data_IF_564465781877
#
_entry.id   IF_564465781877
#
_cell.length_a   1.000
_cell.length_b   1.000
_cell.length_c   1.000
_cell.angle_alpha   90.00
_cell.angle_beta   90.00
_cell.angle_gamma   90.00
#
_symmetry.space_group_name_H-M   'P 1'
#
loop_
_entity.id
_entity.type
_entity.pdbx_description
1 polymer ?
#
# COMPACT_ATOMS: atom_id res chain seq x y z
N UNK A 1 -9.52 -11.93 37.66
CA UNK A 1 -10.84 -11.21 37.91
C UNK A 1 -10.03 -10.32 37.51
N UNK A 2 -10.38 -10.25 35.41
CA UNK A 2 -9.54 -9.00 35.21
C UNK A 2 -10.85 -7.68 35.28
N UNK A 3 -10.42 -6.32 35.65
CA UNK A 3 -10.82 -5.70 36.06
C UNK A 3 -11.77 -4.83 34.25
N UNK A 4 -12.75 -4.43 34.66
CA UNK A 4 -13.37 -3.61 33.19
C UNK A 4 -12.41 -2.61 32.77
N UNK A 5 -11.98 -3.04 31.56
CA UNK A 5 -11.23 -1.98 31.37
C UNK A 5 -12.11 -0.99 29.83
N UNK A 6 -12.17 0.44 30.37
CA UNK A 6 -13.28 1.56 29.59
C UNK A 6 -13.50 1.44 28.14
N UNK A 7 -14.01 1.55 27.54
CA UNK A 7 -14.15 1.56 26.17
C UNK A 7 -13.37 3.08 25.56
N UNK A 8 -12.75 2.25 24.15
CA UNK A 8 -11.39 2.78 23.61
C UNK A 8 -12.03 4.55 23.43
N UNK A 9 -12.90 5.12 22.95
CA UNK A 9 -13.45 5.97 22.74
C UNK A 9 -13.44 7.32 23.72
N UNK A 10 -12.50 6.32 25.17
CA UNK A 10 -12.86 7.26 26.41
C UNK A 10 -11.20 7.47 26.53
N UNK A 11 -10.19 7.07 26.04
CA UNK A 11 -8.85 7.03 26.49
C UNK A 11 -8.50 8.22 26.05
N UNK A 12 -8.90 9.43 26.37
CA UNK A 12 -8.06 10.90 26.09
C UNK A 12 -8.21 11.43 27.41
N UNK A 13 -7.41 11.73 28.22
CA UNK A 13 -6.94 12.86 28.90
C UNK A 13 -5.66 12.17 29.67
N UNK A 14 -4.32 11.91 29.92
CA UNK A 14 -2.96 11.78 31.07
C UNK A 14 -2.11 10.55 30.11
N UNK A 15 -1.10 12.01 30.08
CA UNK A 15 0.44 11.23 30.21
C UNK A 15 0.91 9.61 28.98
N UNK A 16 -0.05 9.71 27.70
CA UNK A 16 -0.15 8.23 27.12
C UNK A 16 0.87 7.67 26.56
N UNK A 17 1.85 6.80 26.76
CA UNK A 17 3.15 6.92 25.94
C UNK A 17 2.54 6.62 24.43
N UNK A 18 3.42 7.84 23.79
CA UNK A 18 3.49 7.57 22.05
C UNK A 18 3.53 5.97 21.46
N UNK A 19 3.24 5.58 20.54
CA UNK A 19 3.23 4.50 19.65
C UNK A 19 4.61 3.92 19.69
N UNK A 20 5.38 5.44 19.53
CA UNK A 20 6.70 4.88 18.98
C UNK A 20 7.81 4.52 20.88
N UNK A 21 7.28 5.22 21.89
CA UNK A 21 8.03 4.80 23.16
C UNK A 21 7.50 3.59 23.44
N UNK A 22 6.11 3.27 23.59
CA UNK A 22 6.00 1.61 23.82
C UNK A 22 6.50 0.77 22.88
N UNK A 23 6.71 1.38 21.75
CA UNK A 23 7.44 0.30 20.35
C UNK A 23 9.30 0.04 21.34
N UNK A 24 9.44 1.23 22.04
CA UNK A 24 11.04 1.09 22.40
C UNK A 24 11.18 0.29 23.17
N UNK A 25 10.17 -0.10 24.25
CA UNK A 25 10.35 -1.04 25.72
C UNK A 25 10.09 -2.34 25.15
N UNK A 26 9.63 -2.97 24.46
CA UNK A 26 9.83 -4.12 23.64
C UNK A 26 11.47 -5.10 23.41
N UNK A 27 11.34 -5.91 24.00
CA UNK A 27 12.75 -6.95 23.59
C UNK A 27 13.26 -7.13 22.01
N UNK A 28 13.84 -6.86 21.44
CA UNK A 28 14.46 -7.12 20.01
C UNK A 28 14.18 -8.15 20.10
N UNK A 29 14.01 -8.34 18.46
CA UNK A 29 14.01 -9.71 17.67
C UNK A 29 14.87 -9.69 16.18
N UNK A 30 15.21 -10.09 15.48
CA UNK A 30 16.25 -10.26 13.88
C UNK A 30 15.02 -10.47 13.04
N UNK A 31 15.55 -10.30 11.87
CA UNK A 31 14.75 -10.82 10.73
C UNK A 31 14.03 -12.17 10.38
N UNK A 32 15.92 -12.84 10.49
CA UNK A 32 16.15 -14.30 9.95
C UNK A 32 15.11 -14.62 11.59
N UNK A 33 15.30 -14.80 12.56
CA UNK A 33 14.66 -14.99 13.96
C UNK A 33 13.39 -15.01 13.39
N UNK A 34 13.00 -14.00 13.35
CA UNK A 34 11.40 -13.64 12.85
C UNK A 34 10.66 -14.45 11.52
N UNK A 35 11.46 -14.34 10.58
CA UNK A 35 11.00 -15.16 9.95
C UNK A 35 10.90 -16.56 9.49
N UNK A 36 11.87 -17.17 10.13
CA UNK A 36 11.73 -18.57 10.52
C UNK A 36 10.53 -19.59 11.82
N UNK A 37 10.12 -18.40 12.68
CA UNK A 37 9.10 -18.29 13.63
C UNK A 37 7.80 -18.46 12.76
N UNK A 38 8.10 -18.04 11.55
CA UNK A 38 6.77 -17.17 11.29
C UNK A 38 6.04 -18.52 9.77
N UNK A 39 7.27 -19.07 9.09
CA UNK A 39 6.92 -20.14 8.42
C UNK A 39 5.95 -21.18 8.02
N UNK A 40 5.85 -21.85 9.91
CA UNK A 40 5.11 -22.71 10.08
C UNK A 40 3.29 -22.86 10.30
N UNK A 41 3.12 -21.92 9.54
CA UNK A 41 1.26 -21.65 9.38
C UNK A 41 0.78 -21.54 8.31
N UNK A 42 -0.42 -22.04 8.36
CA UNK A 42 -1.61 -21.71 7.16
C UNK A 42 -2.24 -20.71 7.95
N UNK A 43 -1.78 -18.93 7.74
CA UNK A 43 -2.32 -18.16 8.15
C UNK A 43 -3.38 -17.40 7.71
N UNK A 44 -3.94 -17.01 8.50
CA UNK A 44 -5.21 -16.12 8.25
C UNK A 44 -4.72 -14.84 8.61
N UNK A 45 -5.11 -14.05 7.82
CA UNK A 45 -4.81 -12.41 8.41
C UNK A 45 -6.05 -11.68 8.62
N UNK A 46 -6.04 -10.53 9.67
CA UNK A 46 -7.07 -9.98 10.01
C UNK A 46 -6.53 -8.26 10.07
N UNK A 47 -7.07 -7.45 9.96
CA UNK A 47 -6.88 -5.83 9.80
C UNK A 47 -7.62 -5.27 10.48
N UNK A 48 -7.50 -3.96 10.95
CA UNK A 48 -7.95 -3.11 11.93
C UNK A 48 -7.71 -1.70 11.53
N UNK A 49 -8.62 -1.30 12.01
CA UNK A 49 -8.11 0.59 11.76
C UNK A 49 -8.08 1.45 13.41
N UNK A 50 -7.27 1.77 13.85
CA UNK A 50 -7.17 2.29 15.11
C UNK A 50 -6.61 3.26 15.01
N UNK A 51 -7.37 4.33 16.02
CA UNK A 51 -6.32 5.53 16.49
C UNK A 51 -4.98 5.48 16.97
N UNK A 52 -4.28 6.33 16.69
CA UNK A 52 -2.64 6.25 17.33
C UNK A 52 -2.70 5.72 18.78
N UNK A 53 -3.20 6.90 19.17
CA UNK A 53 -3.23 6.02 21.02
C UNK A 53 -3.52 4.78 21.22
N UNK A 54 -4.70 4.26 20.69
CA UNK A 54 -5.33 3.01 21.16
C UNK A 54 -4.47 2.14 20.32
N UNK A 55 -3.28 2.70 19.24
CA UNK A 55 -2.30 1.18 19.10
C UNK A 55 -1.37 1.42 20.20
N UNK A 56 -1.24 2.50 20.69
CA UNK A 56 0.06 2.48 21.75
C UNK A 56 -0.26 2.03 23.10
N UNK A 57 -1.63 2.00 22.94
CA UNK A 57 -2.05 1.05 24.65
C UNK A 57 -2.05 -0.53 24.17
N UNK A 58 -2.11 -0.91 22.96
CA UNK A 58 -2.12 -2.19 22.38
C UNK A 58 -0.77 -2.55 22.43
N UNK A 59 0.42 -1.94 21.66
CA UNK A 59 1.69 -2.31 22.32
C UNK A 59 2.03 -2.65 23.45
N UNK A 60 1.67 -1.80 24.36
CA UNK A 60 1.98 -1.69 25.77
C UNK A 60 1.71 -2.69 26.30
N UNK A 61 0.03 -3.09 26.36
CA UNK A 61 -0.26 -4.61 26.84
C UNK A 61 0.56 -5.97 26.17
N UNK A 62 0.67 -5.69 24.77
CA UNK A 62 1.70 -6.57 24.25
C UNK A 62 3.26 -6.94 24.84
N UNK A 63 3.32 -6.06 25.22
CA UNK A 63 5.20 -5.93 25.85
C UNK A 63 4.67 -6.61 27.39
N UNK A 64 3.85 -6.45 28.17
CA UNK A 64 3.88 -6.89 29.25
C UNK A 64 3.27 -8.53 28.98
N UNK A 65 2.83 -9.39 27.84
CA UNK A 65 2.50 -10.12 27.70
C UNK A 65 3.80 -11.21 26.87
N UNK A 66 5.19 -10.32 26.10
CA UNK A 66 5.97 -10.76 26.07
C UNK A 66 6.54 -10.86 24.77
N UNK A 67 5.61 -9.92 24.28
CA UNK A 67 5.88 -9.66 22.80
C UNK A 67 7.55 -9.07 22.29
N UNK A 68 7.89 -8.98 21.32
CA UNK A 68 9.09 -8.39 20.88
C UNK A 68 8.94 -7.96 19.29
N UNK A 69 9.98 -6.68 19.63
CA UNK A 69 10.23 -5.52 18.01
C UNK A 69 10.92 -6.26 17.20
N UNK A 70 10.30 -6.28 15.62
CA UNK A 70 11.84 -6.83 14.63
C UNK A 70 12.55 -5.43 15.15
N UNK A 71 13.62 -5.30 15.02
CA UNK A 71 14.95 -4.75 15.04
C UNK A 71 15.76 -4.92 14.08
N UNK A 72 16.28 -4.27 12.81
CA UNK A 72 17.62 -4.06 11.90
C UNK A 72 17.88 -2.85 11.79
N UNK A 73 19.54 -3.01 12.27
CA UNK A 73 20.23 -1.91 11.93
C UNK A 73 19.72 -0.54 13.17
N UNK A 74 19.29 -1.29 14.48
CA UNK A 74 19.14 -0.11 15.22
C UNK A 74 17.16 0.26 15.39
N UNK A 75 16.84 -0.13 14.11
CA UNK A 75 15.61 0.28 14.01
C UNK A 75 14.21 -0.72 13.82
N UNK A 76 13.58 0.29 14.43
CA UNK A 76 11.99 -0.64 14.90
C UNK A 76 10.54 -0.55 13.84
N UNK A 77 11.28 0.92 13.08
CA UNK A 77 10.10 1.15 11.92
C UNK A 77 11.08 1.13 10.63
N UNK A 78 10.02 0.82 9.28
CA UNK A 78 10.79 1.11 8.01
C UNK A 78 9.92 1.63 7.04
N UNK A 79 10.81 2.09 6.03
CA UNK A 79 9.45 2.85 4.89
C UNK A 79 9.28 2.33 3.88
N UNK A 80 8.01 2.17 3.43
CA UNK A 80 7.57 1.25 1.97
C UNK A 80 6.88 2.29 1.40
N UNK A 81 7.12 2.40 -0.12
CA UNK A 81 6.55 2.52 -1.10
C UNK A 81 5.85 1.24 -1.65
N UNK A 82 4.90 1.71 -2.58
CA UNK A 82 4.47 0.94 -3.30
C UNK A 82 3.66 1.34 -4.62
N UNK A 83 3.76 1.06 -5.52
CA UNK A 83 3.25 1.29 -7.16
C UNK A 83 2.22 0.83 -6.97
N UNK A 84 1.06 0.74 -7.03
CA UNK A 84 -0.16 -0.39 -8.10
C UNK A 84 -0.54 -0.33 -9.32
N UNK A 85 -0.75 -1.23 -10.04
CA UNK A 85 -1.18 -1.33 -11.31
C UNK A 85 -2.52 -2.04 -11.29
N UNK A 86 -3.20 -1.21 -12.39
CA UNK A 86 -4.47 -1.95 -12.96
C UNK A 86 -4.72 -1.31 -14.52
N UNK A 87 -5.56 -1.50 -15.11
CA UNK A 87 -6.31 -1.23 -16.48
C UNK A 87 -6.47 0.05 -16.32
N UNK A 88 -6.63 0.73 -17.32
CA UNK A 88 -7.01 2.43 -17.46
C UNK A 88 -8.80 2.64 -17.05
N UNK A 89 -9.53 0.90 -16.92
CA UNK A 89 -10.63 1.11 -17.19
C UNK A 89 -11.07 0.41 -15.02
N UNK A 90 -9.81 0.08 -14.45
CA UNK A 90 -9.95 -0.88 -12.98
C UNK A 90 -10.35 -1.54 -12.87
N UNK A 91 -9.81 -2.48 -13.93
CA UNK A 91 -10.56 -4.32 -14.41
C UNK A 91 -10.53 -4.74 -12.95
N UNK A 92 -8.88 -4.58 -12.44
CA UNK A 92 -8.65 -5.43 -11.03
C UNK A 92 -9.31 -4.82 -10.14
N UNK A 93 -9.69 -4.00 -9.55
CA UNK A 93 -10.11 -2.92 -8.37
C UNK A 93 -11.85 -3.60 -8.70
N UNK A 94 -12.33 -3.15 -10.07
CA UNK A 94 -13.93 -3.45 -9.85
C UNK A 94 -14.04 -5.51 -9.89
N UNK A 95 -12.70 -6.03 -10.03
CA UNK A 95 -12.79 -7.50 -9.72
C UNK A 95 -12.86 -7.87 -8.65
N UNK A 96 -11.77 -7.01 -7.69
CA UNK A 96 -11.99 -7.06 -6.36
C UNK A 96 -13.44 -6.59 -5.46
N UNK A 97 -13.44 -5.28 -5.96
CA UNK A 97 -15.22 -5.46 -5.13
C UNK A 97 -16.28 -6.18 -5.60
N UNK A 98 -16.44 -6.81 -6.88
CA UNK A 98 -17.22 -7.44 -6.70
C UNK A 98 -16.95 -9.23 -6.68
N UNK A 99 -15.78 -9.30 -5.77
CA UNK A 99 -15.35 -10.86 -5.45
C UNK A 99 -15.31 -11.73 -6.53
N UNK A 100 -14.67 -11.03 -7.54
CA UNK A 100 -14.40 -12.22 -8.79
C UNK A 100 -13.21 -13.53 -8.33
N UNK A 101 -13.62 -14.81 -8.97
CA UNK A 101 -12.94 -15.61 -8.79
C UNK A 101 -11.38 -15.35 -9.19
N UNK A 102 -10.75 -14.99 -9.84
CA UNK A 102 -9.60 -15.21 -10.86
C UNK A 102 -8.86 -13.58 -10.74
N UNK A 103 -9.57 -13.07 -9.50
CA UNK A 103 -8.66 -11.57 -9.18
C UNK A 103 -7.11 -11.74 -8.82
N UNK A 104 -6.36 -10.73 -9.10
CA UNK A 104 -5.33 -10.38 -8.68
C UNK A 104 -4.85 -8.98 -8.41
N UNK A 105 -3.86 -9.15 -7.24
CA UNK A 105 -2.96 -7.46 -7.60
C UNK A 105 -1.74 -7.49 -7.84
N UNK A 106 -1.50 -6.56 -8.21
CA UNK A 106 0.34 -6.30 -9.07
C UNK A 106 0.33 -5.17 -8.30
N UNK A 107 1.54 -5.32 -7.95
CA UNK A 107 2.30 -3.90 -7.13
C UNK A 107 4.45 -3.73 -7.81
N UNK A 108 4.94 -2.72 -7.35
CA UNK A 108 5.98 -2.90 -7.05
C UNK A 108 5.91 -2.75 -5.86
N UNK A 109 7.03 -3.11 -4.75
CA UNK A 109 7.56 -2.53 -3.94
C UNK A 109 8.78 -2.23 -3.62
N UNK A 110 8.82 -0.90 -2.60
CA UNK A 110 10.59 -0.71 -2.30
C UNK A 110 10.52 -0.36 -1.04
N UNK A 111 11.80 -1.09 -0.78
CA UNK A 111 11.73 -0.79 1.26
C UNK A 111 12.75 0.21 0.89
N UNK A 112 12.31 1.22 2.03
CA UNK A 112 13.53 2.36 1.52
C UNK A 112 14.73 2.48 1.94
N UNK A 113 14.43 1.60 3.39
CA UNK A 113 15.51 1.76 4.24
C UNK A 113 17.08 1.04 3.64
N UNK A 114 16.43 -0.52 3.03
CA UNK A 114 17.62 -1.57 3.01
C UNK A 114 18.00 -1.10 1.05
N UNK A 115 16.51 -0.01 0.68
CA UNK A 115 16.69 -0.43 -1.10
C UNK A 115 15.92 -1.36 -1.66
N UNK A 116 15.60 -2.37 -0.96
CA UNK A 116 15.04 -3.47 -2.03
C UNK A 116 13.80 -3.10 -2.61
N UNK A 117 13.82 -3.50 -3.86
CA UNK A 117 13.28 -3.65 -4.69
C UNK A 117 12.09 -5.03 -5.21
N UNK A 118 11.27 -4.75 -5.31
CA UNK A 118 10.47 -5.99 -5.74
C UNK A 118 9.12 -5.82 -6.43
N UNK A 119 9.21 -6.72 -7.89
CA UNK A 119 7.47 -6.81 -8.52
C UNK A 119 6.69 -7.93 -7.63
N UNK A 120 5.70 -7.22 -6.80
CA UNK A 120 5.29 -8.59 -6.33
C UNK A 120 3.46 -8.87 -6.95
N UNK A 121 3.12 -10.00 -7.02
CA UNK A 121 2.00 -10.58 -7.45
C UNK A 121 1.34 -11.24 -6.22
N UNK A 122 -0.31 -10.69 -6.43
CA UNK A 122 -0.76 -11.58 -5.54
C UNK A 122 -1.74 -12.42 -6.24
N UNK A 123 -2.05 -13.58 -5.93
CA UNK A 123 -3.50 -14.11 -6.81
C UNK A 123 -4.28 -14.92 -5.69
N UNK A 124 -5.67 -15.61 -6.32
CA UNK A 124 -5.91 -16.49 -5.58
C UNK A 124 -5.73 -17.84 -5.95
N UNK A 125 -4.70 -18.81 -5.11
CA UNK A 125 -4.62 -20.05 -5.53
C UNK A 125 -5.88 -20.26 -5.32
N UNK A 126 -5.47 -22.20 -6.09
CA UNK A 126 -6.67 -23.60 -5.58
C UNK A 126 -6.84 -23.39 -4.15
N UNK A 127 -8.43 -23.98 -3.93
CA UNK A 127 -9.01 -23.99 -2.61
C UNK A 127 -9.01 -22.55 -1.76
N UNK A 128 -8.70 -21.52 -2.63
CA UNK A 128 -9.09 -19.87 -2.42
C UNK A 128 -7.64 -19.27 -1.01
N UNK A 129 -7.11 -20.23 -0.93
CA UNK A 129 -5.29 -19.51 -0.69
C UNK A 129 -5.07 -18.69 -1.39
N UNK A 130 -4.82 -17.46 -0.62
CA UNK A 130 -3.94 -16.61 -1.31
C UNK A 130 -2.30 -16.67 -1.64
N UNK A 131 -1.87 -16.58 -2.78
CA UNK A 131 -0.23 -16.92 -3.18
C UNK A 131 0.03 -15.36 -3.47
N UNK A 132 1.40 -15.71 -3.01
CA UNK A 132 2.31 -14.24 -3.34
C UNK A 132 3.17 -14.40 -3.91
N UNK A 133 3.66 -14.36 -4.97
CA UNK A 133 4.36 -14.47 -5.90
C UNK A 133 5.51 -13.18 -6.32
N UNK A 134 6.83 -12.65 -6.13
CA UNK A 134 7.71 -11.82 -5.99
C UNK A 134 8.76 -12.03 -7.42
N UNK A 135 9.37 -11.07 -7.56
CA UNK A 135 10.39 -10.81 -8.43
C UNK A 135 11.45 -9.41 -8.20
N UNK A 136 12.29 -10.26 -7.42
CA UNK A 136 13.42 -8.71 -7.12
C UNK A 136 14.08 -8.25 -8.93
N UNK A 137 13.80 -6.33 -8.02
CA UNK A 137 13.78 -5.74 -9.44
C UNK A 137 15.38 -5.09 -8.59
N UNK A 138 15.98 -4.75 -10.37
CA UNK A 138 16.99 -3.48 -9.79
C UNK A 138 16.83 -2.30 -9.15
N UNK A 139 17.38 -2.24 -8.09
CA UNK A 139 17.35 -1.26 -6.92
C UNK A 139 17.32 0.24 -7.79
N UNK A 140 16.11 0.90 -7.29
CA UNK A 140 15.96 2.14 -7.69
C UNK A 140 17.00 3.34 -6.77
N UNK A 141 17.52 3.99 -7.21
CA UNK A 141 18.62 4.97 -6.65
C UNK A 141 17.97 5.45 -5.22
N UNK A 142 17.51 5.43 -4.03
CA UNK A 142 16.87 5.55 -3.08
C UNK A 142 17.40 7.02 -2.86
N UNK A 143 18.34 7.36 -2.66
CA UNK A 143 18.96 8.92 -2.29
C UNK A 143 17.89 9.81 -2.64
N UNK A 144 18.14 9.87 -4.59
CA UNK A 144 16.77 10.43 -5.42
C UNK A 144 15.22 10.05 -4.55
N UNK A 145 15.00 8.97 -3.86
CA UNK A 145 13.23 9.09 -3.21
C UNK A 145 13.02 9.83 -2.01
N UNK A 146 13.79 9.75 -0.98
CA UNK A 146 13.91 10.36 0.37
C UNK A 146 12.91 11.47 0.19
N UNK A 147 13.12 12.58 -0.52
CA UNK A 147 12.41 13.73 -0.91
C UNK A 147 10.99 14.03 -1.84
N UNK A 148 10.56 12.66 -2.20
CA UNK A 148 9.61 12.43 -2.67
C UNK A 148 8.74 11.88 -2.02
N UNK A 149 8.87 11.18 -0.70
CA UNK A 149 8.31 10.42 0.21
C UNK A 149 7.35 11.74 1.49
N UNK A 150 7.75 12.86 1.20
CA UNK A 150 7.20 14.00 1.65
C UNK A 150 5.27 13.95 1.26
N UNK A 151 4.32 14.04 1.86
CA UNK A 151 2.85 14.91 1.51
C UNK A 151 2.93 15.35 0.38
N UNK A 152 3.62 16.45 -0.07
CA UNK A 152 4.32 17.35 -0.72
C UNK A 152 4.68 16.76 -1.87
N UNK A 153 5.94 15.72 -1.56
CA UNK A 153 6.14 15.29 -3.28
C UNK A 153 5.17 14.41 -3.49
N UNK A 154 4.44 13.70 -2.88
CA UNK A 154 3.18 12.42 -3.28
C UNK A 154 2.00 13.05 -4.06
N UNK A 155 2.10 14.64 -3.42
CA UNK A 155 0.94 15.12 -4.26
C UNK A 155 1.24 15.77 -5.76
N UNK A 156 3.06 16.48 -5.86
CA UNK A 156 3.18 16.56 -6.82
C UNK A 156 3.05 15.79 -7.79
N UNK A 157 3.13 13.87 -7.59
CA UNK A 157 3.47 13.43 -8.54
C UNK A 157 2.23 12.56 -8.71
N UNK A 158 1.42 12.56 -8.29
CA UNK A 158 -0.18 12.76 -8.66
C UNK A 158 -0.56 13.76 -9.85
N UNK A 159 -0.48 15.04 -9.29
CA UNK A 159 -0.17 16.64 -10.58
C UNK A 159 0.82 16.04 -11.81
N UNK A 160 1.33 15.55 -11.80
CA UNK A 160 2.49 15.32 -13.07
C UNK A 160 1.84 14.12 -14.01
N UNK A 161 1.22 12.79 -13.41
CA UNK A 161 0.48 12.06 -14.65
C UNK A 161 -0.84 12.53 -14.97
N UNK A 162 -1.40 13.54 -14.32
CA UNK A 162 -2.42 14.18 -14.87
C UNK A 162 -2.43 15.34 -16.09
N UNK A 163 -1.16 15.90 -15.88
CA UNK A 163 -0.51 17.15 -16.71
C UNK A 163 0.38 16.59 -17.93
N UNK A 164 1.05 15.27 -17.35
CA UNK A 164 1.78 14.59 -18.46
C UNK A 164 1.18 13.63 -19.72
N UNK A 165 0.13 14.38 -20.02
CA UNK A 165 -0.81 13.65 -21.14
C UNK A 165 -2.00 13.09 -21.47
N UNK A 166 -2.15 12.57 -20.81
CA UNK A 166 -3.73 11.86 -19.90
C UNK A 166 -4.76 13.23 -20.53
N UNK A 167 -4.48 13.90 -21.93
CA UNK A 167 -5.81 14.85 -22.03
C UNK A 167 -7.00 14.02 -22.17
N UNK A 168 -7.83 14.99 -21.53
CA UNK A 168 -9.31 14.25 -21.41
C UNK A 168 -9.88 14.44 -23.12
N UNK A 169 -9.55 13.58 -23.97
CA UNK A 169 -10.33 13.65 -24.92
C UNK A 169 -11.84 12.38 -25.18
N UNK A 170 -12.00 11.94 -24.02
CA UNK A 170 -13.41 10.82 -23.98
C UNK A 170 -14.35 12.26 -23.57
N UNK A 171 -15.27 12.15 -24.61
CA UNK A 171 -16.90 12.75 -24.42
C UNK A 171 -17.30 11.90 -23.13
N UNK A 172 -17.40 11.74 -21.92
CA UNK A 172 -18.53 11.25 -21.03
C UNK A 172 -19.54 10.39 -21.83
N UNK A 173 -19.21 9.11 -21.86
CA UNK A 173 -19.42 7.88 -22.48
C UNK A 173 -21.72 7.84 -22.27
N UNK A 174 -22.29 7.71 -22.81
CA UNK A 174 -23.70 7.19 -23.13
C UNK A 174 -23.72 6.39 -23.92
N UNK A 175 -24.06 5.65 -23.90
CA UNK A 175 -24.81 4.19 -24.05
C UNK A 175 -25.76 4.59 -25.47
N UNK A 176 -25.14 4.27 -26.63
CA UNK A 176 -25.80 3.67 -27.95
C UNK A 176 -25.23 4.17 -29.51
N UNK A 177 -25.06 2.92 -30.62
CA UNK A 177 -25.15 2.88 -31.49
C UNK A 177 -24.01 3.18 -32.43
N UNK A 178 -23.82 2.28 -33.16
CA UNK A 178 -23.09 2.79 -34.35
C UNK A 178 -21.49 3.18 -34.86
N UNK A 179 -20.40 2.93 -34.93
CA UNK A 179 -19.16 2.55 -35.88
C UNK A 179 -18.37 3.59 -36.80
N UNK A 180 -17.02 3.21 -36.18
CA UNK A 180 -16.02 3.23 -36.98
C UNK A 180 -15.16 5.06 -36.90
N UNK A 181 -14.27 5.15 -37.33
CA UNK A 181 -12.56 4.94 -36.84
C UNK A 181 -12.15 6.38 -36.18
N UNK A 182 -11.03 6.00 -35.21
CA UNK A 182 -10.21 7.31 -35.02
C UNK A 182 -9.09 7.57 -35.81
N UNK A 183 -8.80 8.58 -36.23
CA UNK A 183 -7.09 9.19 -36.68
C UNK A 183 -6.33 9.63 -35.54
N UNK A 184 -5.13 9.14 -36.61
CA UNK A 184 -3.92 8.93 -35.36
C UNK A 184 -3.49 10.91 -35.46
N UNK A 185 -2.90 11.27 -34.27
CA UNK A 185 -1.93 12.50 -34.50
C UNK A 185 -0.88 12.64 -33.10
N UNK A 186 0.25 13.02 -34.11
CA UNK A 186 1.78 12.99 -33.23
C UNK A 186 1.85 14.59 -32.95
N UNK A 187 2.95 15.00 -32.20
CA UNK A 187 3.46 15.99 -30.96
C UNK A 187 4.04 16.93 -31.69
N UNK A 188 4.14 18.31 -31.23
CA UNK A 188 4.89 19.27 -31.70
C UNK A 188 5.47 20.14 -30.59
N UNK A 189 6.78 20.64 -30.90
CA UNK A 189 7.95 20.86 -29.99
C UNK A 189 7.99 22.22 -28.90
N UNK A 190 8.83 22.30 -28.22
CA UNK A 190 9.58 23.28 -27.60
C UNK A 190 9.41 24.11 -26.04
N UNK A 191 10.12 24.68 -25.80
CA UNK A 191 11.60 24.55 -25.50
C UNK A 191 12.41 24.64 -24.24
N UNK A 192 13.78 24.93 -24.11
CA UNK A 192 14.42 24.89 -22.64
C UNK A 192 14.46 25.99 -22.50
N UNK A 193 15.04 26.04 -20.79
CA UNK A 193 16.00 26.90 -20.29
C UNK A 193 17.20 26.37 -19.53
N UNK A 194 18.20 26.93 -19.01
CA UNK A 194 19.39 27.39 -18.32
C UNK A 194 19.87 27.98 -17.43
N UNK A 195 20.52 27.97 -16.39
CA UNK A 195 21.88 28.45 -15.52
C UNK A 195 20.81 28.98 -13.92
N UNK A 196 21.40 29.77 -13.14
CA UNK A 196 22.48 29.37 -12.37
C UNK A 196 22.65 29.27 -11.25
N UNK A 197 23.95 29.24 -10.46
CA UNK A 197 24.36 28.74 -8.92
C UNK A 197 24.60 30.22 -7.92
N UNK A 198 24.08 29.88 -6.82
CA UNK A 198 24.39 30.17 -5.43
C UNK A 198 23.30 31.14 -4.74
N UNK A 199 22.84 30.30 -3.89
CA UNK A 199 22.55 31.03 -1.94
C UNK A 199 21.76 30.76 -1.57
N UNK A 200 22.19 30.03 -0.01
CA UNK A 200 22.13 29.43 0.92
C UNK A 200 20.71 30.03 1.51
N UNK A 201 19.24 29.25 1.30
CA UNK A 201 18.09 28.62 2.27
C UNK A 201 17.81 27.13 2.81
N UNK A 202 18.27 26.64 3.87
CA UNK A 202 17.66 25.24 4.36
C UNK A 202 16.40 25.25 4.69
N UNK A 203 15.70 25.93 3.99
CA UNK A 203 14.31 26.20 4.55
C UNK A 203 13.51 25.91 2.77
N UNK A 204 13.46 26.14 2.16
CA UNK A 204 12.82 26.05 0.91
C UNK A 204 13.32 24.44 -0.62
N UNK A 205 14.26 23.42 -0.30
CA UNK A 205 14.33 22.60 -1.28
C UNK A 205 13.74 21.24 -1.19
N UNK A 206 12.39 21.38 -1.05
CA UNK A 206 11.52 20.24 -1.20
C UNK A 206 11.07 20.34 -2.88
N UNK A 207 11.30 21.18 -3.45
CA UNK A 207 10.75 21.75 -4.84
C UNK A 207 11.30 21.34 -5.77
N UNK A 208 12.51 21.10 -5.86
CA UNK A 208 13.24 20.83 -6.73
C UNK A 208 13.78 18.98 -6.99
N UNK A 209 13.46 18.58 -6.28
CA UNK A 209 13.51 17.35 -6.08
C UNK A 209 12.68 15.96 -6.67
N UNK A 210 11.85 16.88 -6.75
CA UNK A 210 10.17 16.21 -7.13
C UNK A 210 10.18 15.94 -9.22
N UNK A 211 11.29 16.75 -9.50
CA UNK A 211 11.03 16.23 -11.04
C UNK A 211 11.71 14.66 -11.40
N UNK A 212 12.71 14.14 -10.54
CA UNK A 212 13.23 13.17 -10.81
C UNK A 212 12.88 12.15 -9.82
N UNK A 213 12.36 12.24 -8.98
CA UNK A 213 12.16 11.08 -8.03
C UNK A 213 11.16 10.06 -8.24
N UNK A 214 10.10 10.46 -9.06
CA UNK A 214 8.98 9.95 -9.44
C UNK A 214 9.08 9.69 -11.00
N UNK A 215 10.26 9.54 -11.78
CA UNK A 215 10.18 9.33 -13.34
C UNK A 215 9.54 8.23 -13.20
N UNK A 216 7.95 8.24 -13.22
CA UNK A 216 6.87 7.62 -13.65
C UNK A 216 6.94 6.73 -14.66
N UNK A 217 7.37 6.99 -15.76
CA UNK A 217 7.48 6.84 -17.03
C UNK A 217 8.26 5.28 -17.19
N UNK A 218 9.59 5.79 -16.44
CA UNK A 218 10.13 3.96 -16.20
C UNK A 218 9.48 3.28 -14.78
N UNK A 219 8.43 2.40 -14.86
CA UNK A 219 7.82 1.66 -13.84
C UNK A 219 8.50 0.35 -14.89
N UNK A 220 8.50 -1.14 -13.45
CA UNK A 220 9.00 -1.90 -14.12
C UNK A 220 8.42 -3.22 -14.75
N UNK A 221 7.17 -2.71 -15.57
CA UNK A 221 6.66 -3.42 -16.50
C UNK A 221 6.55 -2.36 -18.08
N UNK A 222 7.74 -1.54 -17.61
CA UNK A 222 8.31 -0.94 -19.33
C UNK A 222 9.45 -1.70 -19.70
N UNK A 223 10.03 -2.97 -18.47
CA UNK A 223 11.07 -3.62 -18.70
C UNK A 223 10.09 -4.89 -19.27
N UNK A 224 11.00 -5.61 -20.37
CA UNK A 224 10.22 -6.20 -21.18
C UNK A 224 10.12 -8.01 -20.13
N UNK A 225 11.23 -7.91 -19.50
CA UNK A 225 11.93 -9.71 -18.63
C UNK A 225 10.50 -9.29 -17.63
N UNK A 226 10.31 -8.24 -17.04
CA UNK A 226 9.99 -7.66 -15.56
C UNK A 226 7.96 -8.09 -16.30
N UNK A 227 7.80 -7.81 -17.28
CA UNK A 227 6.58 -8.09 -18.50
C UNK A 227 6.12 -9.50 -18.25
N UNK A 228 7.27 -9.99 -19.07
CA UNK A 228 7.20 -11.73 -19.33
C UNK A 228 7.07 -12.19 -18.02
N UNK A 229 7.72 -12.34 -17.04
CA UNK A 229 7.33 -13.08 -15.67
C UNK A 229 6.55 -12.89 -15.44
N UNK A 230 5.52 -11.44 -14.91
CA UNK A 230 4.53 -11.37 -14.30
C UNK A 230 3.43 -12.20 -15.58
N UNK A 231 3.43 -12.30 -17.40
CA UNK A 231 2.73 -12.65 -17.78
C UNK A 231 2.45 -14.35 -17.42
N UNK A 232 4.07 -14.77 -18.18
CA UNK A 232 4.32 -16.47 -17.13
C UNK A 232 3.07 -16.90 -15.84
N UNK A 233 3.66 -15.75 -14.95
CA UNK A 233 3.08 -15.92 -13.44
C UNK A 233 1.42 -15.96 -13.21
N UNK A 234 0.83 -15.14 -14.26
CA UNK A 234 -0.70 -14.84 -14.96
C UNK A 234 -1.38 -16.31 -14.83
N UNK A 235 -0.79 -17.06 -16.61
CA UNK A 235 -0.75 -18.10 -16.80
C UNK A 235 -1.12 -19.46 -15.83
N UNK A 236 0.55 -19.31 -14.99
CA UNK A 236 0.80 -20.43 -14.28
C UNK A 236 -0.28 -20.66 -12.89
N UNK A 237 -0.28 -19.18 -13.00
CA UNK A 237 -1.46 -19.44 -11.88
C UNK A 237 -2.94 -19.33 -12.01
N UNK A 238 -3.43 -19.68 -13.32
CA UNK A 238 -4.82 -19.90 -14.09
C UNK A 238 -5.76 -19.00 -13.56
N UNK A 239 -5.10 -17.43 -13.43
CA UNK A 239 -6.03 -16.17 -13.49
C UNK A 239 -6.08 -15.67 -15.25
N UNK A 240 -5.26 -15.70 -16.16
CA UNK A 240 -5.79 -16.16 -17.35
C UNK A 240 -5.43 -17.61 -18.33
N UNK A 241 -6.01 -17.74 -19.56
CA UNK A 241 -5.96 -18.91 -19.66
C UNK A 241 -4.82 -19.26 -20.80
N UNK A 242 -4.29 -18.69 -21.14
CA UNK A 242 -3.63 -18.46 -22.54
C UNK A 242 -2.45 -17.85 -22.11
N UNK A 243 -1.20 -17.81 -22.53
CA UNK A 243 -0.14 -16.77 -22.42
C UNK A 243 -0.29 -15.82 -23.49
N UNK A 244 -0.69 -15.77 -24.56
CA UNK A 244 -0.84 -14.67 -25.02
C UNK A 244 -2.17 -13.37 -24.64
N UNK A 245 -3.20 -14.51 -23.95
CA UNK A 245 -4.19 -13.55 -23.17
C UNK A 245 -3.60 -12.99 -21.67
N UNK A 246 -2.69 -13.68 -21.07
CA UNK A 246 -1.58 -12.97 -19.66
C UNK A 246 -0.89 -12.06 -20.75
N UNK A 247 0.04 -12.03 -21.60
CA UNK A 247 0.60 -11.00 -22.28
C UNK A 247 -0.48 -9.71 -22.71
N UNK A 248 -1.25 -9.74 -23.08
CA UNK A 248 -1.83 -8.96 -23.56
C UNK A 248 -2.91 -8.07 -22.27
N UNK A 249 -3.33 -8.97 -21.40
CA UNK A 249 -3.45 -8.34 -19.57
C UNK A 249 -2.18 -7.66 -18.91
N UNK A 250 -1.19 -8.17 -18.73
CA UNK A 250 0.08 -7.20 -18.45
C UNK A 250 0.00 -5.69 -19.32
N UNK A 251 0.26 -6.12 -20.38
CA UNK A 251 0.67 -4.69 -21.41
C UNK A 251 -0.75 -3.83 -21.41
N UNK A 252 -1.86 -3.68 -20.99
CA UNK A 252 -2.96 -2.91 -20.13
C UNK A 252 -2.79 -2.35 -18.92
N UNK A 253 -1.91 -2.79 -18.11
CA UNK A 253 -1.80 -2.63 -16.70
C UNK A 253 -0.63 -0.81 -16.83
N UNK A 254 -1.36 -0.41 -16.17
CA UNK A 254 -0.69 0.94 -16.20
C UNK A 254 -0.44 1.15 -14.34
N UNK A 255 0.13 2.11 -14.20
CA UNK A 255 0.64 2.47 -12.45
C UNK A 255 -0.75 3.40 -12.22
N UNK A 256 -1.44 3.06 -11.16
CA UNK A 256 -2.40 3.57 -10.99
C UNK A 256 -2.88 4.52 -9.58
N UNK A 257 -1.91 3.80 -8.38
CA UNK A 257 -2.02 4.09 -7.59
C UNK A 257 -0.55 4.25 -6.12
N UNK A 258 -0.06 5.10 -5.95
CA UNK A 258 1.11 5.17 -5.21
C UNK A 258 0.34 5.17 -3.47
N UNK A 259 1.04 4.23 -2.45
CA UNK A 259 0.92 3.52 -1.12
C UNK A 259 2.21 4.16 -0.89
N UNK A 260 2.64 4.85 0.03
CA UNK A 260 3.50 4.90 1.15
C UNK A 260 2.93 5.28 2.50
N UNK A 261 3.84 4.37 3.50
CA UNK A 261 3.77 4.37 5.12
C UNK A 261 4.73 3.81 5.83
N UNK A 262 5.17 3.99 7.04
CA UNK A 262 5.82 3.25 8.09
C UNK A 262 5.52 2.31 9.07
N UNK A 263 6.22 0.89 8.65
CA UNK A 263 6.01 -0.30 9.39
C UNK A 263 6.43 -0.35 10.76
N UNK A 264 6.33 -0.69 11.53
CA UNK A 264 6.31 -1.80 12.88
C UNK A 264 5.76 -3.22 12.82
N UNK A 265 7.04 -3.94 13.05
CA UNK A 265 6.50 -5.22 13.31
C UNK A 265 6.93 -6.18 14.24
N UNK A 266 5.94 -6.91 14.88
CA UNK A 266 5.71 -7.72 16.16
C UNK A 266 5.48 -8.80 16.03
N UNK A 267 6.50 -9.46 17.13
CA UNK A 267 6.42 -11.19 17.24
C UNK A 267 5.34 -11.37 18.58
N UNK A 268 4.36 -11.77 18.62
CA UNK A 268 3.08 -12.04 19.56
C UNK A 268 4.49 -13.36 20.36
N UNK A 269 3.46 -13.07 21.30
CA UNK A 269 4.05 -14.47 22.24
C UNK A 269 3.15 -16.22 22.11
N UNK A 270 2.58 -15.92 21.35
CA UNK A 270 1.95 -17.29 20.67
C UNK A 270 2.53 -17.35 19.12
N UNK A 271 3.32 -16.97 18.66
CA UNK A 271 4.52 -17.04 17.26
C UNK A 271 3.37 -15.98 16.55
N UNK A 272 2.16 -15.59 16.80
CA UNK A 272 1.57 -14.87 15.52
C UNK A 272 2.49 -13.80 15.29
N UNK A 273 2.14 -12.81 14.33
CA UNK A 273 3.07 -11.96 13.72
C UNK A 273 2.07 -10.90 13.58
N UNK A 274 2.24 -9.49 14.01
CA UNK A 274 1.28 -8.10 13.87
C UNK A 274 2.13 -7.22 13.10
N UNK A 275 1.54 -6.54 12.64
CA UNK A 275 2.33 -5.19 12.26
C UNK A 275 1.48 -3.72 11.89
N UNK A 276 1.48 -2.98 12.42
CA UNK A 276 1.35 -1.47 12.00
C UNK A 276 2.07 -0.73 11.10
N UNK A 277 1.08 -0.14 10.61
CA UNK A 277 1.15 1.02 9.59
C UNK A 277 0.78 1.92 9.57
N UNK A 278 1.80 3.11 9.94
CA UNK A 278 1.65 4.64 10.64
C UNK A 278 1.94 5.72 9.06
N UNK A 279 0.95 6.83 9.26
CA UNK A 279 1.42 7.31 8.15
C UNK A 279 0.87 6.90 6.97
N UNK A 280 -0.07 6.24 6.81
CA UNK A 280 -0.48 5.63 5.37
C UNK A 280 -0.74 6.89 4.10
N UNK A 281 -0.32 6.97 3.07
CA UNK A 281 -0.82 7.87 2.19
C UNK A 281 -1.01 7.03 1.00
N UNK A 282 -2.44 7.45 0.77
CA UNK A 282 -2.71 6.85 -0.81
C UNK A 282 -2.75 8.09 -1.62
N UNK A 283 -2.05 8.25 -2.94
CA UNK A 283 -2.02 8.53 -3.84
C UNK A 283 -2.18 8.03 -5.09
N UNK A 284 -3.67 8.74 -5.69
CA UNK A 284 -3.92 7.90 -7.12
C UNK A 284 -3.14 8.78 -7.70
N UNK A 285 -3.06 8.10 -9.31
CA UNK A 285 -2.19 8.23 -10.91
C UNK A 285 -3.02 8.47 -11.59
N UNK A 286 -4.81 7.72 -11.40
CA UNK A 286 -5.64 8.45 -12.33
C UNK A 286 -6.43 8.84 -12.08
N UNK A 287 -7.50 9.78 -12.61
CA UNK A 287 -8.51 10.93 -11.87
C UNK A 287 -7.96 11.85 -11.66
N UNK A 288 -9.12 12.97 -11.24
CA UNK A 288 -8.78 14.10 -9.93
C UNK A 288 -8.84 13.91 -8.95
N UNK A 289 -8.57 12.39 -7.82
CA UNK A 289 -8.66 12.26 -7.19
C UNK A 289 -7.58 13.27 -5.62
N UNK A 290 -7.69 13.80 -4.83
CA UNK A 290 -6.91 14.09 -4.11
C UNK A 290 -6.16 12.70 -3.45
N UNK A 291 -4.57 12.86 -2.99
CA UNK A 291 -4.34 11.92 -2.01
C UNK A 291 -5.19 12.20 -1.07
N UNK A 292 -4.84 10.76 0.23
CA UNK A 292 -5.76 10.33 1.17
C UNK A 292 -5.01 10.15 2.28
N UNK A 293 -4.27 11.36 3.33
CA UNK A 293 -3.75 10.88 4.37
C UNK A 293 -4.21 9.68 5.67
N UNK A 294 -4.24 9.04 6.18
CA UNK A 294 -5.02 8.31 7.22
C UNK A 294 -4.08 8.75 8.59
N UNK A 295 -4.90 9.75 9.67
CA UNK A 295 -4.74 9.70 11.00
C UNK A 295 -4.46 8.22 11.44
N UNK A 296 -5.32 7.66 11.55
CA UNK A 296 -5.80 5.94 11.97
C UNK A 296 -4.59 5.07 11.58
N UNK A 297 -3.89 4.12 12.53
CA UNK A 297 -2.89 3.15 11.80
C UNK A 297 -4.00 2.18 11.14
N UNK A 298 -3.49 1.42 10.55
CA UNK A 298 -3.53 0.09 10.09
C UNK A 298 -2.78 -0.98 10.74
N UNK A 299 -3.26 -1.44 11.71
CA UNK A 299 -2.85 -2.77 12.27
C UNK A 299 -3.19 -4.47 11.41
N UNK A 300 -2.36 -5.24 11.96
CA UNK A 300 -2.92 -6.26 10.51
C UNK A 300 -2.01 -7.62 11.37
N UNK A 301 -2.95 -8.60 11.88
CA UNK A 301 -2.60 -9.64 12.47
C UNK A 301 -2.46 -11.11 11.89
N UNK A 302 -1.37 -11.48 11.95
CA UNK A 302 -0.99 -13.17 11.35
C UNK A 302 -0.96 -14.32 12.25
N UNK A 303 -1.42 -14.94 12.37
CA UNK A 303 -1.64 -16.62 13.16
C UNK A 303 -2.20 -17.72 11.99
N UNK A 304 -2.30 -18.42 12.74
CA UNK A 304 -2.53 -19.84 12.40
C UNK A 304 -3.52 -20.72 12.00
N UNK A 305 -4.77 -19.51 12.22
CA UNK A 305 -6.57 -19.70 12.39
C UNK A 305 -7.12 -19.55 13.53
N UNK A 306 -6.46 -19.46 14.90
CA UNK A 306 -7.30 -19.00 15.51
C UNK A 306 -6.62 -17.34 15.64
N UNK A 307 -7.33 -17.07 16.43
CA UNK A 307 -7.69 -15.03 16.78
C UNK A 307 -6.13 -15.17 17.45
N UNK A 308 -4.97 -14.52 17.43
CA UNK A 308 -4.05 -13.97 18.00
C UNK A 308 -4.38 -13.18 19.23
N UNK A 309 -2.65 -13.28 20.35
CA UNK A 309 -3.10 -12.50 21.42
C UNK A 309 -3.73 -10.85 21.10
N UNK A 310 -3.12 -10.51 20.05
CA UNK A 310 -3.07 -9.12 20.03
C UNK A 310 -5.27 -9.23 19.49
N UNK A 311 -5.28 -10.18 19.03
CA UNK A 311 -6.87 -10.34 17.98
C UNK A 311 -7.65 -9.99 19.23
N UNK A 312 -7.76 -10.59 20.52
CA UNK A 312 -8.42 -11.15 21.69
C UNK A 312 -8.49 -10.10 22.63
N UNK A 313 -7.05 -9.10 22.71
CA UNK A 313 -7.32 -7.85 23.25
C UNK A 313 -7.48 -6.81 22.26
N UNK A 314 -7.46 -6.49 21.22
CA UNK A 314 -8.42 -5.89 20.41
C UNK A 314 -10.10 -5.85 20.64
N UNK A 315 -10.29 -7.11 20.47
CA UNK A 315 -11.77 -7.44 20.76
C UNK A 315 -12.48 -7.35 22.85
N UNK A 316 -11.48 -7.42 23.29
CA UNK A 316 -11.48 -6.88 24.52
C UNK A 316 -12.41 -5.47 24.77
N UNK A 317 -11.18 -4.99 23.74
CA UNK A 317 -11.14 -3.14 23.69
C UNK A 317 -12.10 -2.80 22.84
N UNK A 318 -13.24 -3.63 22.58
CA UNK A 318 -14.23 -3.63 21.71
C UNK A 318 -14.12 -3.48 20.41
N UNK A 319 -12.90 -3.59 19.63
CA UNK A 319 -12.44 -3.29 18.11
C UNK A 319 -12.42 -4.39 17.53
N UNK A 320 -13.38 -4.69 16.50
CA UNK A 320 -13.85 -5.60 15.44
C UNK A 320 -12.39 -5.62 13.96
N UNK A 321 -12.37 -6.94 13.53
CA UNK A 321 -11.39 -6.44 12.39
C UNK A 321 -12.69 -5.95 11.16
N UNK A 322 -11.51 -5.10 10.23
CA UNK A 322 -12.69 -4.53 9.14
C UNK A 322 -11.55 -4.91 7.56
N UNK A 323 -12.67 -4.99 6.82
CA UNK A 323 -11.77 -5.42 5.56
C UNK A 323 -11.37 -4.11 4.75
N UNK A 324 -9.68 -3.82 4.85
CA UNK A 324 -9.07 -3.05 4.54
C UNK A 324 -8.00 -3.33 3.25
N UNK A 325 -8.50 -2.81 2.54
CA UNK A 325 -6.97 -3.11 1.11
C UNK A 325 -6.62 -1.56 0.77
N UNK A 326 -5.13 -1.37 0.80
CA UNK A 326 -4.42 0.00 0.48
C UNK A 326 -5.11 0.56 -0.68
N UNK A 327 -4.83 -0.60 -1.66
CA UNK A 327 -5.48 -0.12 -2.94
C UNK A 327 -6.53 0.20 -3.10
N UNK A 328 -7.43 -0.44 -3.06
CA UNK A 328 -8.71 -0.61 -2.80
C UNK A 328 -9.37 0.74 -2.29
N UNK A 329 -8.47 0.92 -1.24
CA UNK A 329 -9.10 2.21 -0.24
C UNK A 329 -8.67 3.56 -1.29
N UNK A 330 -7.74 3.59 -1.73
CA UNK A 330 -7.06 4.89 -2.40
C UNK A 330 -7.80 4.78 -3.87
N UNK A 331 -8.45 3.46 -4.34
CA UNK A 331 -9.19 4.34 -5.94
C UNK A 331 -10.39 4.36 -5.89
N UNK A 332 -11.26 4.27 -3.97
CA UNK A 332 -12.94 4.11 -3.91
C UNK A 332 -12.83 5.78 -3.70
N UNK A 333 -11.73 6.33 -2.33
CA UNK A 333 -11.76 7.96 -2.75
C UNK A 333 -11.07 8.57 -4.18
N UNK A 334 -10.51 8.07 -4.69
CA UNK A 334 -10.26 8.33 -5.81
C UNK A 334 -11.21 8.52 -7.09
N UNK A 335 -12.44 7.36 -7.14
CA UNK A 335 -13.30 7.66 -7.69
C UNK A 335 -14.69 6.66 -6.87
N UNK A 336 -15.62 7.60 -6.76
CA UNK A 336 -16.61 7.18 -5.09
C UNK A 336 -17.84 7.29 -6.35
N UNK A 337 -17.90 7.10 -7.79
CA UNK A 337 -18.79 6.14 -8.60
C UNK A 337 -18.60 4.71 -8.46
N UNK A 338 -17.29 4.57 -8.42
CA UNK A 338 -17.37 3.22 -8.00
C UNK A 338 -17.98 2.16 -7.13
N UNK A 339 -18.34 0.95 -7.52
CA UNK A 339 -18.29 -0.05 -6.83
C UNK A 339 -17.81 -0.31 -4.99
N UNK A 340 -17.90 0.24 -3.91
CA UNK A 340 -17.18 0.51 -2.88
C UNK A 340 -17.61 -0.43 -1.65
N UNK A 341 -18.57 -1.23 -2.07
CA UNK A 341 -19.55 -1.86 -0.60
C UNK A 341 -18.21 -2.31 0.47
N UNK A 342 -17.99 -3.74 -0.11
CA UNK A 342 -16.55 -4.16 0.41
C UNK A 342 -15.60 -3.69 1.78
N UNK A 343 -15.50 -2.10 1.24
CA UNK A 343 -14.57 -0.96 1.73
C UNK A 343 -15.51 -0.02 2.61
N UNK A 344 -17.01 -0.39 2.05
CA UNK A 344 -17.46 0.80 3.05
C UNK A 344 -17.16 1.50 4.56
N UNK A 345 -17.32 0.32 5.57
CA UNK A 345 -17.22 0.53 6.97
C UNK A 345 -15.71 1.29 6.96
N UNK A 346 -14.70 0.52 6.20
CA UNK A 346 -13.18 1.42 6.19
C UNK A 346 -12.90 3.08 5.76
N UNK A 347 -14.16 3.20 4.75
CA UNK A 347 -13.84 4.15 4.44
C UNK A 347 -15.11 5.59 5.35
N UNK A 348 -16.22 4.89 5.87
CA UNK A 348 -16.98 5.60 7.01
C UNK A 348 -15.85 6.13 7.84
N UNK A 349 -14.99 5.17 8.64
CA UNK A 349 -14.11 5.27 9.48
C UNK A 349 -12.97 6.82 9.19
N UNK A 350 -12.60 6.29 7.81
CA UNK A 350 -11.68 7.65 7.54
C UNK A 350 -12.56 8.84 7.83
N UNK A 351 -13.52 8.55 6.92
CA UNK A 351 -14.36 10.32 7.09
C UNK A 351 -14.54 10.95 8.15
N UNK A 352 -15.20 10.17 9.07
CA UNK A 352 -15.42 10.28 10.41
C UNK A 352 -14.71 10.95 11.63
N UNK A 353 -13.45 10.70 10.95
CA UNK A 353 -12.57 11.64 12.11
C UNK A 353 -11.99 12.48 10.99
#
# INVERSE_FOLDING_TARGET
>A
MFDYAPPVDELTEGGDPTAGEAMSMLPSIGLEELSDTAELLQRVDRKYLLPRASAAHLVADLADLGARALTIDNRREFSYLSVYFDTRTLDLYRAAATGRRRRFKVRERMYLDSGLHFLELKTRGPRHLNVKDRMRLEPLGVQKLQGAYSSAGMQHSGRVYSSAGMQHSGRPYRPSGSHQPLAVYRPADGPQMSVARDAFDTSRNALDVTRHALDVTRHALGDHETSRWLAEMLHTRGVEHTQERATARVDSLIPVLNSAYRRSTILQPDLSRLTIDNDLTLAPLLGNGEHVELDDVVVETKSGGTPSVADRLLWHYGVRPIRISKYALGVAFAFPNLPHNRWHRAMTKVEER
#
